data_IF_631465981533
#
_entry.id   IF_631465981533
#
_cell.length_a   1.000
_cell.length_b   1.000
_cell.length_c   1.000
_cell.angle_alpha   90.00
_cell.angle_beta   90.00
_cell.angle_gamma   90.00
#
_symmetry.space_group_name_H-M   'P 1'
#
loop_
_entity.id
_entity.type
_entity.pdbx_description
1 polymer ?
#
# COMPACT_ATOMS: atom_id res chain seq x y z
N UNK A 1 -16.54 -13.54 2.41
CA UNK A 1 -15.24 -12.96 2.31
C UNK A 1 -14.14 -14.09 2.62
N UNK A 2 -13.04 -13.64 1.66
CA UNK A 2 -11.89 -14.35 1.93
C UNK A 2 -11.19 -14.32 3.58
N UNK A 3 -11.43 -15.58 4.35
CA UNK A 3 -11.12 -15.70 5.38
C UNK A 3 -9.53 -14.47 5.91
N UNK A 4 -8.51 -15.02 4.73
CA UNK A 4 -7.42 -13.81 4.29
C UNK A 4 -7.69 -12.83 4.32
N UNK A 5 -8.46 -12.07 3.85
CA UNK A 5 -8.73 -10.79 3.52
C UNK A 5 -9.38 -10.00 5.02
N UNK A 6 -10.14 -11.03 5.79
CA UNK A 6 -10.01 -10.30 7.02
C UNK A 6 -9.38 -10.13 7.97
N UNK A 7 -8.17 -11.22 7.93
CA UNK A 7 -7.06 -11.11 8.57
C UNK A 7 -6.14 -10.36 8.32
N UNK A 8 -5.91 -9.45 7.10
CA UNK A 8 -5.41 -8.50 6.93
C UNK A 8 -5.42 -7.41 7.59
N UNK A 9 -7.50 -7.00 7.37
CA UNK A 9 -8.23 -5.87 7.77
C UNK A 9 -8.30 -5.51 9.20
N UNK A 10 -8.19 -6.84 10.16
CA UNK A 10 -7.66 -7.20 11.45
C UNK A 10 -6.77 -6.60 11.68
N UNK A 11 -5.26 -6.99 11.09
CA UNK A 11 -3.95 -6.86 11.12
C UNK A 11 -3.79 -5.38 11.01
N UNK A 12 -4.65 -4.69 9.87
CA UNK A 12 -4.28 -3.31 9.79
C UNK A 12 -4.85 -2.39 10.89
N UNK A 13 -5.97 -2.87 11.29
CA UNK A 13 -6.59 -1.61 12.73
C UNK A 13 -7.08 -0.68 12.21
N UNK A 14 -7.70 -0.92 10.60
CA UNK A 14 -8.11 0.50 10.49
C UNK A 14 -7.10 1.50 9.63
N UNK A 15 -6.11 1.17 9.54
CA UNK A 15 -5.19 1.48 8.45
C UNK A 15 -5.28 1.34 7.00
N UNK A 16 -4.84 2.25 5.87
CA UNK A 16 -4.99 1.48 4.79
C UNK A 16 -4.60 0.73 3.93
N UNK A 17 -5.45 0.03 3.05
CA UNK A 17 -4.64 -1.47 2.26
C UNK A 17 -3.17 -0.38 1.57
N UNK A 18 -2.25 -1.27 1.31
CA UNK A 18 -1.78 -1.18 0.26
C UNK A 18 -2.19 -0.66 -1.16
N UNK A 19 -3.20 -1.21 -1.56
CA UNK A 19 -3.63 -0.81 -2.66
C UNK A 19 -4.61 1.03 -2.81
N UNK A 20 -4.66 0.82 -1.55
CA UNK A 20 -5.99 2.32 -1.37
C UNK A 20 -4.15 3.61 -1.06
N UNK A 21 -3.13 2.92 -0.43
CA UNK A 21 -2.01 3.93 -0.50
C UNK A 21 -1.51 4.27 -1.79
N UNK A 22 -1.52 2.83 -2.53
CA UNK A 22 -1.16 3.47 -4.19
C UNK A 22 -2.33 4.57 -4.99
N UNK A 23 -3.17 4.06 -4.60
CA UNK A 23 -4.83 5.16 -5.27
C UNK A 23 -4.13 6.49 -4.91
N UNK A 24 -3.69 6.51 -3.60
CA UNK A 24 -3.59 8.26 -2.85
C UNK A 24 -2.34 8.83 -3.56
N UNK A 25 -1.11 7.96 -3.71
CA UNK A 25 0.25 8.09 -4.15
C UNK A 25 0.18 8.43 -6.12
N UNK A 26 -0.72 7.69 -6.77
CA UNK A 26 -0.96 7.97 -7.79
C UNK A 26 -2.08 9.78 -8.30
N UNK A 27 -2.77 9.43 -7.16
CA UNK A 27 -3.45 10.73 -7.64
C UNK A 27 -2.92 12.14 -7.05
N UNK A 28 -1.56 11.81 -6.31
CA UNK A 28 -0.64 12.74 -6.05
C UNK A 28 0.56 12.69 -6.68
N UNK A 29 0.75 11.97 -7.61
CA UNK A 29 1.59 12.02 -8.41
C UNK A 29 1.12 12.66 -9.58
N UNK A 30 -0.15 12.61 -9.64
CA UNK A 30 -1.09 13.55 -11.20
C UNK A 30 -1.38 14.64 -10.90
N UNK A 31 -1.18 15.20 -9.57
CA UNK A 31 -1.44 16.58 -8.91
C UNK A 31 0.21 16.92 -9.31
N UNK A 32 1.27 16.50 -9.01
CA UNK A 32 2.96 16.73 -8.67
C UNK A 32 2.82 17.18 -10.61
N UNK A 33 2.70 16.67 -11.45
CA UNK A 33 3.13 17.01 -12.45
C UNK A 33 1.95 18.02 -13.21
N UNK A 34 1.00 18.09 -12.74
CA UNK A 34 0.18 19.57 -13.00
C UNK A 34 1.08 20.63 -12.40
N UNK A 35 1.16 20.59 -11.21
CA UNK A 35 2.20 21.47 -10.73
C UNK A 35 3.59 21.77 -11.45
N UNK A 36 4.42 20.41 -11.58
CA UNK A 36 5.66 21.07 -12.17
C UNK A 36 5.17 21.63 -13.91
N UNK A 37 4.39 21.31 -14.31
CA UNK A 37 3.91 22.32 -15.55
C UNK A 37 3.40 23.56 -15.33
N UNK A 38 3.16 24.11 -14.15
CA UNK A 38 2.50 25.39 -13.51
C UNK A 38 3.86 26.54 -13.38
N UNK A 39 4.69 27.33 -14.30
CA UNK A 39 5.15 27.74 -13.52
C UNK A 39 5.21 29.26 -12.14
N UNK A 40 3.60 29.20 -12.12
CA UNK A 40 2.89 29.83 -11.20
C UNK A 40 3.23 29.26 -10.05
N UNK A 41 3.52 28.05 -9.67
CA UNK A 41 3.84 27.01 -8.51
C UNK A 41 5.32 27.25 -7.74
N UNK A 42 5.26 27.57 -6.61
CA UNK A 42 6.21 27.59 -5.86
C UNK A 42 6.91 26.41 -5.99
N UNK A 43 8.38 26.68 -6.01
CA UNK A 43 9.66 25.37 -5.94
C UNK A 43 9.22 24.66 -4.93
N UNK A 44 9.27 25.59 -3.22
CA UNK A 44 9.28 24.66 -2.18
C UNK A 44 7.55 23.80 -1.91
N UNK A 45 6.96 23.90 -2.92
CA UNK A 45 5.28 23.46 -3.14
C UNK A 45 5.37 22.07 -3.76
N UNK A 46 6.53 22.41 -4.67
CA UNK A 46 6.86 21.01 -5.61
C UNK A 46 7.57 19.94 -4.75
N UNK A 47 8.41 20.77 -4.28
CA UNK A 47 9.47 19.74 -3.11
C UNK A 47 8.76 19.30 -2.46
N UNK A 48 8.00 19.51 -0.93
CA UNK A 48 7.48 19.26 -0.18
C UNK A 48 6.23 17.89 -1.19
N UNK A 49 5.31 17.93 -1.85
CA UNK A 49 4.76 17.48 -2.77
C UNK A 49 5.73 15.79 -2.98
N UNK A 50 7.28 16.26 -3.67
CA UNK A 50 7.82 15.01 -3.90
C UNK A 50 8.15 14.49 -2.56
N UNK A 51 8.42 14.72 -1.89
CA UNK A 51 8.46 14.36 -0.50
C UNK A 51 7.14 13.30 -0.12
N UNK A 52 5.85 14.25 -0.30
CA UNK A 52 4.66 13.38 0.00
C UNK A 52 4.34 11.88 -0.72
N UNK A 53 4.81 11.90 -2.06
CA UNK A 53 4.90 11.07 -2.86
C UNK A 53 5.68 9.93 -2.53
N UNK A 54 6.70 10.35 -2.02
CA UNK A 54 7.75 9.63 -1.69
C UNK A 54 7.55 8.14 -0.54
N UNK A 55 7.14 9.17 0.18
CA UNK A 55 6.34 8.75 1.84
C UNK A 55 5.61 7.96 1.65
N UNK A 56 4.14 8.12 0.58
CA UNK A 56 3.48 7.56 0.24
C UNK A 56 3.49 6.11 -0.39
N UNK A 57 4.54 6.08 -1.72
CA UNK A 57 5.28 4.90 -1.68
C UNK A 57 6.19 3.83 -0.63
N UNK A 58 6.80 4.83 0.43
CA UNK A 58 7.44 3.58 1.38
C UNK A 58 6.33 3.24 1.95
N UNK A 59 5.27 3.72 2.51
CA UNK A 59 4.23 3.06 2.94
C UNK A 59 3.06 2.09 2.53
N UNK A 60 3.27 2.33 1.26
CA UNK A 60 2.52 1.42 0.06
C UNK A 60 3.29 -0.15 0.10
N UNK A 61 4.72 0.24 0.03
CA UNK A 61 6.00 -1.03 -0.18
C UNK A 61 5.75 -1.63 1.04
N UNK A 62 5.69 -1.04 2.61
CA UNK A 62 5.73 -1.29 4.04
C UNK A 62 4.24 -2.45 3.91
N UNK A 63 3.24 -1.88 3.71
CA UNK A 63 1.73 -2.14 3.85
C UNK A 63 1.80 -3.53 2.85
N UNK A 64 2.25 -3.24 2.05
CA UNK A 64 2.22 -4.41 0.93
C UNK A 64 2.86 -5.67 1.56
N UNK A 65 4.23 -5.55 1.64
CA UNK A 65 5.08 -6.68 2.55
C UNK A 65 4.42 -7.30 3.62
N UNK A 66 3.68 -6.42 4.45
CA UNK A 66 2.80 -7.17 5.21
C UNK A 66 1.42 -7.94 4.97
N UNK A 67 0.74 -7.73 4.12
CA UNK A 67 0.51 -8.04 3.23
C UNK A 67 0.37 -9.45 2.60
N UNK A 68 1.57 -9.30 2.12
CA UNK A 68 2.19 -10.56 1.25
C UNK A 68 2.54 -11.37 2.16
N UNK A 69 2.97 -11.18 3.57
CA UNK A 69 3.48 -12.13 4.76
C UNK A 69 2.17 -13.06 5.25
N UNK A 70 0.82 -12.18 5.38
CA UNK A 70 -0.14 -12.39 6.06
C UNK A 70 -0.99 -13.86 4.43
N UNK A 71 -0.63 -13.09 3.43
CA UNK A 71 -1.16 -14.91 2.22
C UNK A 71 -0.39 -15.39 2.47
N UNK A 72 1.14 -15.68 2.48
CA UNK A 72 1.96 -16.32 2.48
C UNK A 72 1.72 -17.48 3.61
N UNK A 73 1.63 -17.03 5.09
CA UNK A 73 1.53 -17.87 6.16
C UNK A 73 0.15 -18.10 5.90
N UNK A 74 -1.14 -17.99 5.84
CA UNK A 74 -1.97 -19.06 5.26
C UNK A 74 -1.98 -19.88 4.50
N UNK A 75 -1.78 -19.52 3.48
CA UNK A 75 -1.71 -20.57 2.40
C UNK A 75 -0.95 -21.81 2.72
N UNK A 76 0.58 -21.37 2.99
CA UNK A 76 1.22 -22.56 3.85
C UNK A 76 0.64 -23.29 4.92
N UNK A 77 0.19 -22.75 5.41
CA UNK A 77 -0.83 -23.26 6.67
C UNK A 77 -2.08 -24.48 5.84
N UNK A 78 -2.91 -23.78 4.95
CA UNK A 78 -3.79 -24.32 4.29
C UNK A 78 -3.15 -25.53 3.88
N UNK A 79 -2.18 -25.59 3.19
CA UNK A 79 -1.12 -26.46 2.39
C UNK A 79 -0.49 -27.77 3.39
N UNK A 80 -0.15 -27.17 5.11
CA UNK A 80 -0.25 -28.44 5.52
C UNK A 80 -0.94 -29.43 5.71
N UNK A 81 -1.94 -28.52 5.90
CA UNK A 81 -3.29 -29.60 6.51
C UNK A 81 -3.66 -30.15 5.51
N UNK A 82 -3.81 -30.37 4.40
CA UNK A 82 -3.86 -31.07 3.26
C UNK A 82 -3.16 -32.26 3.33
N UNK A 83 -1.61 -31.93 3.67
CA UNK A 83 -0.97 -32.88 3.67
C UNK A 83 -0.52 -33.87 4.98
N UNK A 84 -1.09 -33.42 5.65
CA UNK A 84 -1.41 -34.19 7.30
C UNK A 84 -2.53 -34.87 7.10
N UNK A 85 -3.41 -34.78 6.36
CA UNK A 85 -5.13 -35.62 6.44
C UNK A 85 -4.93 -36.72 5.74
N UNK A 86 -3.82 -36.91 4.79
CA UNK A 86 -3.73 -38.07 4.28
C UNK A 86 -2.88 -39.00 4.93
#
# INVERSE_FOLDING_TARGET
MDDVERVIEEFLDGKPRASTLRELRHALEAKLRRMEEDPSTPPEQIEQTREQVRVLYEEELITQFVEDSIRFTLSADALQQQIGED
#
